data_IF_838670032102
#
_entry.id   IF_838670032102
#
_cell.length_a   1.000
_cell.length_b   1.000
_cell.length_c   1.000
_cell.angle_alpha   90.00
_cell.angle_beta   90.00
_cell.angle_gamma   90.00
#
_symmetry.space_group_name_H-M   'P 1'
#
loop_
_entity.id
_entity.type
_entity.pdbx_description
1 polymer ?
#
# COMPACT_ATOMS: atom_id res chain seq x y z
N UNK A 1 4.59 -25.69 -12.08
CA UNK A 1 3.63 -24.80 -11.57
C UNK A 1 4.45 -23.51 -11.69
N UNK A 2 4.37 -22.38 -12.60
CA UNK A 2 4.85 -21.69 -12.95
C UNK A 2 4.51 -19.82 -12.56
N UNK A 3 4.52 -19.14 -11.83
CA UNK A 3 3.43 -17.56 -11.51
C UNK A 3 4.12 -16.63 -11.65
N UNK A 4 3.40 -15.78 -12.36
CA UNK A 4 3.45 -14.28 -12.89
C UNK A 4 3.26 -13.35 -11.56
N UNK A 5 3.80 -12.77 -11.03
CA UNK A 5 3.36 -11.33 -10.11
C UNK A 5 3.61 -10.29 -10.82
N UNK A 6 2.57 -9.60 -11.06
CA UNK A 6 2.88 -8.39 -12.02
C UNK A 6 2.62 -7.43 -11.00
N UNK A 7 3.43 -6.07 -10.66
CA UNK A 7 3.58 -5.54 -9.20
C UNK A 7 4.57 -5.70 -8.29
N UNK A 8 5.27 -4.82 -7.95
CA UNK A 8 6.73 -4.89 -6.94
C UNK A 8 5.93 -4.00 -5.52
N UNK A 9 4.66 -3.86 -5.50
CA UNK A 9 3.99 -3.07 -4.10
C UNK A 9 4.03 -4.12 -3.08
N UNK A 10 3.51 -3.91 -1.90
CA UNK A 10 3.67 -4.94 -1.00
C UNK A 10 2.79 -6.08 -1.13
N UNK A 11 1.86 -6.28 -1.76
CA UNK A 11 0.88 -7.24 -1.98
C UNK A 11 1.67 -8.10 -2.99
N UNK A 12 2.37 -7.70 -3.72
CA UNK A 12 3.27 -8.51 -5.00
C UNK A 12 4.42 -9.06 -4.20
N UNK A 13 5.03 -8.44 -3.55
CA UNK A 13 6.50 -8.72 -2.62
C UNK A 13 5.90 -9.95 -1.41
N UNK A 14 4.80 -9.61 -0.65
CA UNK A 14 4.32 -10.35 -0.32
C UNK A 14 4.12 -12.27 -0.83
N UNK A 15 3.22 -11.74 -1.84
CA UNK A 15 2.96 -13.25 -2.81
C UNK A 15 4.36 -13.63 -3.46
N UNK A 16 5.22 -12.87 -3.46
CA UNK A 16 6.88 -13.69 -3.92
C UNK A 16 7.00 -14.59 -2.45
N UNK A 17 7.50 -13.49 -1.05
CA UNK A 17 7.86 -14.23 -0.34
C UNK A 17 7.17 -15.15 0.15
N UNK A 18 6.07 -15.79 -0.15
CA UNK A 18 5.13 -16.99 0.09
C UNK A 18 5.17 -17.77 -0.37
N UNK A 19 5.55 -17.62 -2.20
CA UNK A 19 5.86 -18.26 -3.23
C UNK A 19 7.41 -18.92 -2.99
N UNK A 20 8.05 -18.11 -2.67
CA UNK A 20 9.46 -18.86 -2.37
C UNK A 20 9.19 -20.07 -1.11
N UNK A 21 9.16 -19.66 0.21
CA UNK A 21 8.56 -20.51 0.72
C UNK A 21 7.77 -21.67 0.67
N UNK A 22 7.26 -21.70 -0.14
CA UNK A 22 6.74 -23.19 -1.02
C UNK A 22 7.42 -23.52 -1.91
N UNK A 23 8.39 -22.99 -2.40
CA UNK A 23 9.47 -23.30 -3.68
C UNK A 23 8.70 -23.41 -4.84
N UNK A 24 7.49 -22.63 -4.71
CA UNK A 24 6.90 -22.40 -6.69
C UNK A 24 7.73 -21.61 -7.36
N UNK A 25 7.84 -21.62 -8.24
CA UNK A 25 8.98 -20.92 -9.68
C UNK A 25 7.37 -19.64 -9.53
N UNK A 26 8.73 -18.69 -9.93
CA UNK A 26 7.71 -17.18 -10.25
C UNK A 26 8.65 -16.20 -10.49
N UNK A 27 8.21 -15.48 -11.62
CA UNK A 27 9.08 -13.81 -12.03
C UNK A 27 7.95 -13.01 -11.20
N UNK A 28 8.53 -12.09 -10.85
CA UNK A 28 7.95 -10.86 -10.68
C UNK A 28 8.25 -9.49 -11.59
N UNK A 29 7.25 -9.15 -11.95
CA UNK A 29 7.51 -7.62 -13.05
C UNK A 29 7.47 -6.12 -12.13
N UNK A 30 7.87 -5.78 -12.43
CA UNK A 30 7.91 -3.92 -11.51
C UNK A 30 8.28 -3.20 -12.76
N UNK A 31 6.83 -2.53 -13.02
CA UNK A 31 6.96 -1.30 -14.04
C UNK A 31 8.49 -0.08 -13.75
N UNK A 32 8.19 0.11 -12.64
CA UNK A 32 9.30 0.65 -11.97
C UNK A 32 10.43 0.52 -11.78
N UNK A 33 11.52 1.85 -11.85
CA UNK A 33 12.96 1.29 -11.56
C UNK A 33 12.77 0.88 -9.72
N UNK A 34 11.82 1.37 -9.38
CA UNK A 34 12.25 0.79 -7.81
C UNK A 34 11.04 -0.29 -7.55
N UNK A 35 10.93 -0.89 -6.04
CA UNK A 35 10.09 -1.04 -5.55
C UNK A 35 9.16 -0.38 -4.63
N UNK A 36 7.62 -0.36 -4.39
CA UNK A 36 7.05 0.30 -3.55
C UNK A 36 6.58 1.64 -4.56
N UNK A 37 7.00 2.64 -3.46
CA UNK A 37 6.68 4.43 -3.55
C UNK A 37 8.33 4.93 -3.35
N UNK A 38 8.88 5.55 -4.39
CA UNK A 38 9.74 6.44 -3.87
C UNK A 38 9.71 7.52 -2.70
N UNK A 39 8.98 7.51 -1.97
CA UNK A 39 8.70 8.31 -0.70
C UNK A 39 8.05 7.04 0.01
N UNK A 40 8.40 7.76 1.45
CA UNK A 40 7.51 6.70 2.91
C UNK A 40 6.76 8.04 3.00
N UNK A 41 5.66 6.51 3.89
CA UNK A 41 4.44 7.26 4.88
C UNK A 41 4.27 6.18 5.54
N UNK A 42 3.52 6.02 6.67
CA UNK A 42 2.80 5.79 7.62
C UNK A 42 1.59 5.20 7.17
N UNK A 43 0.92 3.64 7.07
CA UNK A 43 0.16 3.05 6.99
C UNK A 43 -0.55 2.42 8.55
N UNK A 44 -1.86 3.02 8.99
CA UNK A 44 -2.02 2.22 9.90
C UNK A 44 -2.55 0.71 9.44
N UNK A 45 -2.61 0.71 10.84
CA UNK A 45 -3.60 -1.15 11.00
C UNK A 45 -3.83 -1.00 12.36
N UNK A 46 -5.14 -2.00 12.30
CA UNK A 46 -5.98 -1.77 14.00
C UNK A 46 -5.05 -2.96 14.40
N UNK A 47 -4.68 -3.32 15.70
CA UNK A 47 -4.17 -3.66 16.60
C UNK A 47 -5.03 -5.08 16.44
N UNK A 48 -6.43 -5.80 16.14
CA UNK A 48 -7.47 -6.61 16.51
C UNK A 48 -7.20 -7.36 14.94
N UNK A 49 -6.97 -6.73 13.98
CA UNK A 49 -6.74 -6.89 12.58
C UNK A 49 -5.00 -7.50 12.19
N UNK A 50 -3.98 -6.65 12.97
CA UNK A 50 -2.58 -7.43 12.96
C UNK A 50 -2.62 -8.80 13.81
N UNK A 51 -3.33 -9.03 14.92
CA UNK A 51 -3.50 -10.11 15.68
C UNK A 51 -3.87 -11.29 14.96
N UNK A 52 -5.18 -11.15 13.85
CA UNK A 52 -5.57 -11.96 13.37
C UNK A 52 -5.01 -12.68 12.35
N UNK A 53 -3.61 -11.82 11.98
CA UNK A 53 -2.81 -12.23 11.09
C UNK A 53 -2.41 -13.84 11.30
N UNK A 54 -1.69 -14.46 10.54
CA UNK A 54 -1.40 -15.75 10.66
C UNK A 54 0.48 -15.24 10.90
N UNK A 55 1.02 -16.65 12.23
CA UNK A 55 2.30 -16.26 12.49
C UNK A 55 2.99 -16.41 11.31
N UNK A 56 3.10 -16.80 10.00
CA UNK A 56 4.01 -17.16 8.81
C UNK A 56 4.24 -16.01 8.45
N UNK A 57 3.14 -14.88 8.47
CA UNK A 57 3.09 -13.56 7.38
C UNK A 57 3.77 -12.63 8.95
N UNK A 58 3.11 -12.60 10.01
CA UNK A 58 3.88 -11.64 10.62
C UNK A 58 5.07 -11.42 11.01
N UNK A 59 6.14 -12.99 10.82
CA UNK A 59 7.14 -13.54 10.71
C UNK A 59 7.98 -12.37 9.43
N UNK A 60 7.16 -12.09 8.21
CA UNK A 60 7.27 -11.58 6.86
C UNK A 60 7.49 -10.22 7.47
N UNK A 61 6.56 -9.75 8.34
CA UNK A 61 6.26 -8.16 7.94
C UNK A 61 7.25 -7.52 9.34
N UNK A 62 7.63 -6.08 9.17
CA UNK A 62 8.42 -5.41 10.31
C UNK A 62 7.37 -5.16 11.47
N UNK A 63 8.04 -5.28 12.83
CA UNK A 63 7.13 -5.08 13.66
C UNK A 63 6.84 -3.85 13.62
N UNK A 64 5.48 -3.73 13.89
CA UNK A 64 4.26 -2.53 13.59
C UNK A 64 4.67 -1.22 14.88
N UNK A 65 4.98 0.02 14.20
CA UNK A 65 5.10 0.41 15.78
C UNK A 65 4.10 1.21 16.41
N UNK A 66 3.76 1.04 17.38
CA UNK A 66 2.99 1.82 18.39
C UNK A 66 1.95 2.89 18.12
N UNK A 67 1.07 3.51 17.63
CA UNK A 67 0.53 4.20 17.49
C UNK A 67 -0.36 4.87 18.49
N UNK A 68 -1.61 4.21 18.65
CA UNK A 68 -2.67 3.98 19.66
C UNK A 68 -3.06 2.95 20.70
N UNK A 69 -3.85 3.21 21.75
CA UNK A 69 -4.57 1.86 22.21
C UNK A 69 -4.82 1.02 21.30
N UNK A 70 -5.42 0.89 20.60
CA UNK A 70 -6.14 0.47 19.34
C UNK A 70 -5.36 0.26 17.78
N UNK A 71 -4.31 0.88 17.56
CA UNK A 71 -4.04 0.94 16.36
C UNK A 71 -2.27 1.23 16.49
N UNK A 72 -1.62 0.20 15.25
CA UNK A 72 -0.27 0.52 15.19
C UNK A 72 -0.08 0.84 13.20
N UNK A 73 1.57 1.59 13.20
CA UNK A 73 1.60 1.90 12.03
C UNK A 73 2.76 0.83 11.54
N UNK A 74 2.99 0.48 10.11
CA UNK A 74 3.22 -0.05 8.78
C UNK A 74 4.24 1.44 8.04
N UNK A 75 5.16 1.22 8.61
CA UNK A 75 5.66 2.37 7.28
C UNK A 75 6.32 1.59 5.90
N UNK A 76 5.71 2.42 5.02
CA UNK A 76 5.90 1.99 3.69
C UNK A 76 6.88 2.40 2.65
N UNK A 77 7.65 2.23 1.89
CA UNK A 77 8.44 3.40 1.37
C UNK A 77 10.17 2.70 1.77
N UNK A 78 11.20 3.82 1.64
CA UNK A 78 12.64 3.66 1.80
C UNK A 78 13.56 4.24 2.55
N UNK A 79 12.48 4.58 3.87
CA UNK A 79 12.59 4.98 5.41
C UNK A 79 12.88 3.93 6.36
N UNK A 80 14.14 3.27 6.56
CA UNK A 80 14.63 2.29 7.22
C UNK A 80 14.08 0.52 6.87
N UNK A 81 13.34 0.07 7.90
CA UNK A 81 12.97 -1.31 7.88
C UNK A 81 11.82 -1.19 7.23
N UNK A 82 11.41 -0.76 6.30
CA UNK A 82 9.88 -0.71 5.41
C UNK A 82 9.67 -1.73 4.97
N UNK A 83 8.13 -2.05 4.76
CA UNK A 83 7.35 -3.08 4.72
C UNK A 83 8.41 -3.77 3.17
N UNK A 84 8.16 -2.81 2.25
CA UNK A 84 8.46 -3.53 1.04
C UNK A 84 10.35 -3.57 0.70
N UNK A 85 11.07 -2.99 1.85
CA UNK A 85 12.54 -2.91 2.07
C UNK A 85 13.11 -4.50 2.70
N UNK A 86 12.10 -4.67 3.62
CA UNK A 86 11.96 -5.95 4.18
C UNK A 86 11.49 -7.32 3.56
N UNK A 87 10.51 -7.23 2.79
CA UNK A 87 10.49 -8.14 1.89
C UNK A 87 11.03 -8.46 0.89
N UNK A 88 11.46 -7.35 0.00
CA UNK A 88 12.55 -7.68 -0.88
C UNK A 88 13.91 -8.32 -0.11
N UNK A 89 14.26 -7.75 0.84
CA UNK A 89 15.54 -8.97 1.13
C UNK A 89 15.32 -10.37 1.73
N UNK A 90 14.18 -10.78 1.15
CA UNK A 90 13.84 -12.20 1.37
C UNK A 90 14.26 -13.03 -0.03
N UNK A 91 14.52 -12.30 -1.18
CA UNK A 91 14.03 -12.55 -2.09
C UNK A 91 14.79 -12.54 -3.27
N UNK A 92 15.24 -13.80 -4.15
CA UNK A 92 16.59 -13.79 -4.85
C UNK A 92 16.58 -13.08 -6.16
N UNK A 93 17.03 -11.87 -6.23
CA UNK A 93 17.37 -10.72 -7.38
C UNK A 93 17.28 -11.04 -8.87
N UNK A 94 17.21 -12.53 -9.31
CA UNK A 94 17.29 -13.56 -10.48
C UNK A 94 15.44 -13.33 -10.98
N UNK A 95 14.20 -13.28 -9.75
CA UNK A 95 13.35 -13.81 -9.93
C UNK A 95 12.54 -12.57 -9.40
N UNK A 96 12.98 -11.07 -10.10
CA UNK A 96 12.90 -9.56 -9.75
C UNK A 96 13.43 -9.00 -10.75
N UNK A 97 11.98 -8.49 -11.66
CA UNK A 97 12.05 -8.24 -12.92
C UNK A 97 12.05 -6.09 -12.80
N UNK A 98 12.64 -5.39 -12.63
CA UNK A 98 12.43 -3.80 -12.44
C UNK A 98 12.50 -3.60 -13.82
N UNK A 99 11.68 -2.17 -14.24
CA UNK A 99 11.58 -1.21 -14.90
C UNK A 99 11.00 -2.35 -16.72
N UNK A 100 10.10 -3.08 -16.12
CA UNK A 100 9.41 -4.24 -16.84
C UNK A 100 7.31 -4.20 -17.05
N UNK A 101 7.56 -3.34 -17.55
CA UNK A 101 6.21 -3.33 -17.54
C UNK A 101 5.37 -4.01 -18.74
N UNK A 102 4.55 -5.14 -17.82
CA UNK A 102 3.81 -5.98 -18.39
C UNK A 102 2.22 -5.93 -18.72
N UNK A 103 1.58 -6.63 -19.88
CA UNK A 103 0.08 -6.54 -19.77
C UNK A 103 0.04 -7.89 -19.52
N UNK A 104 -1.20 -7.78 -18.46
CA UNK A 104 -1.45 -8.99 -17.39
C UNK A 104 -2.06 -10.08 -18.70
N UNK A 105 -3.10 -9.68 -19.35
CA UNK A 105 -3.77 -10.40 -20.57
C UNK A 105 -2.50 -11.05 -21.36
N UNK A 106 -1.71 -10.60 -22.11
CA UNK A 106 -0.62 -11.13 -23.03
C UNK A 106 0.35 -12.58 -21.83
N UNK A 107 0.19 -12.65 -20.82
CA UNK A 107 0.81 -13.77 -20.07
C UNK A 107 0.12 -14.63 -19.58
N UNK A 108 -1.46 -14.65 -20.11
CA UNK A 108 -2.09 -16.08 -20.07
C UNK A 108 -1.70 -17.54 -20.11
N UNK A 109 -0.78 -17.61 -21.04
CA UNK A 109 -0.81 -18.45 -22.20
C UNK A 109 0.40 -18.97 -21.50
N UNK A 110 1.58 -18.22 -20.70
CA UNK A 110 2.96 -18.41 -20.42
C UNK A 110 3.38 -18.77 -19.09
N UNK A 111 2.27 -18.24 -18.30
CA UNK A 111 2.21 -18.61 -16.96
C UNK A 111 1.06 -19.30 -16.66
N UNK A 112 0.95 -20.76 -15.59
CA UNK A 112 0.02 -20.99 -15.24
C UNK A 112 -0.71 -20.47 -14.59
N UNK A 113 -0.49 -19.32 -14.06
CA UNK A 113 -0.71 -18.61 -12.75
C UNK A 113 -0.70 -17.36 -12.89
N UNK A 114 -1.55 -15.93 -12.81
CA UNK A 114 -1.31 -14.43 -13.00
C UNK A 114 -1.76 -13.72 -11.41
N UNK A 115 -0.74 -13.39 -10.86
CA UNK A 115 -0.93 -12.49 -9.77
C UNK A 115 -1.13 -11.20 -10.19
N UNK A 116 -1.90 -10.20 -11.00
CA UNK A 116 -2.35 -8.64 -10.70
C UNK A 116 -2.46 -7.72 -9.19
N UNK A 117 -1.18 -8.18 -8.91
CA UNK A 117 -0.76 -6.96 -7.59
C UNK A 117 -0.12 -5.25 -7.90
N UNK A 118 -0.70 -4.53 -9.33
CA UNK A 118 -0.44 -3.47 -9.67
C UNK A 118 -0.48 -1.96 -9.05
N UNK A 119 -1.59 -2.56 -7.61
CA UNK A 119 -1.71 -1.41 -6.54
C UNK A 119 -2.78 -0.14 -7.58
N UNK A 120 -3.77 -0.76 -8.32
CA UNK A 120 -4.54 0.12 -9.01
C UNK A 120 -5.41 -0.97 -9.82
N UNK A 121 -7.19 -0.55 -9.83
CA UNK A 121 -8.10 -1.47 -10.26
C UNK A 121 -7.81 -1.37 -11.86
N UNK A 122 -7.17 -0.41 -12.64
CA UNK A 122 -7.23 -0.63 -14.18
C UNK A 122 -7.21 -1.88 -15.21
N UNK A 123 -6.52 -3.05 -14.53
CA UNK A 123 -6.47 -4.18 -14.97
C UNK A 123 -7.74 -5.02 -14.72
N UNK A 124 -8.50 -4.61 -13.46
CA UNK A 124 -9.72 -5.11 -12.76
C UNK A 124 -11.08 -4.78 -13.78
N UNK A 125 -10.31 -3.06 -14.11
CA UNK A 125 -12.05 -2.59 -14.75
C UNK A 125 -11.77 -3.38 -16.25
N UNK A 126 -10.51 -3.23 -16.98
CA UNK A 126 -10.65 -4.04 -18.07
C UNK A 126 -11.28 -4.89 -18.33
N UNK A 127 -11.32 -5.82 -17.49
CA UNK A 127 -12.04 -7.51 -17.70
C UNK A 127 -14.06 -7.14 -16.77
N UNK A 128 -14.03 -5.86 -16.35
CA UNK A 128 -15.87 -5.73 -16.17
C UNK A 128 -15.61 -6.18 -14.71
N UNK A 129 -15.24 -6.42 -14.05
CA UNK A 129 -15.19 -7.39 -12.20
C UNK A 129 -15.36 -6.35 -11.30
N UNK A 130 -14.96 -5.11 -11.42
CA UNK A 130 -14.09 -3.87 -10.54
C UNK A 130 -15.50 -2.95 -10.20
N UNK A 131 -16.09 -3.44 -8.29
CA UNK A 131 -16.88 -2.14 -8.04
C UNK A 131 -16.33 -1.30 -7.41
N UNK A 132 -16.78 -0.12 -8.39
CA UNK A 132 -16.10 1.42 -7.64
C UNK A 132 -16.75 1.54 -6.54
N UNK A 133 -15.73 2.29 -5.35
CA UNK A 133 -16.86 2.75 -3.86
C UNK A 133 -16.61 3.96 -3.92
N UNK A 134 -15.48 4.74 -5.44
CA UNK A 134 -15.02 6.49 -5.02
C UNK A 134 -13.31 6.19 -4.73
N UNK A 135 -12.93 7.40 -4.52
CA UNK A 135 -11.54 8.08 -4.50
C UNK A 135 -11.16 8.62 -3.69
N UNK A 136 -9.85 8.52 -2.86
CA UNK A 136 -8.96 9.36 -2.29
C UNK A 136 -8.28 10.44 -2.83
N UNK A 137 -7.62 11.23 -3.10
CA UNK A 137 -6.82 12.56 -2.79
C UNK A 137 -5.48 12.18 -1.26
N UNK A 138 -4.68 11.90 -1.77
CA UNK A 138 -3.26 11.91 -0.74
C UNK A 138 -2.23 13.01 -1.23
N UNK A 139 -1.65 13.99 -0.03
CA UNK A 139 -0.60 14.34 0.39
C UNK A 139 0.12 13.68 1.53
N UNK A 140 1.05 13.09 1.15
CA UNK A 140 2.10 12.88 2.20
C UNK A 140 3.50 14.17 1.86
N UNK A 141 3.79 14.98 2.90
CA UNK A 141 4.70 15.43 3.40
C UNK A 141 6.49 15.08 4.39
N UNK A 142 6.93 14.51 4.19
CA UNK A 142 8.12 14.74 4.91
C UNK A 142 8.86 15.97 5.37
N UNK A 143 8.93 15.93 6.40
CA UNK A 143 9.32 17.29 7.29
C UNK A 143 10.42 17.03 8.49
N UNK A 144 11.07 18.04 8.45
CA UNK A 144 12.34 18.26 9.45
C UNK A 144 11.86 19.55 10.18
N UNK A 145 12.80 19.92 11.41
CA UNK A 145 12.05 20.68 12.81
C UNK A 145 13.48 20.84 13.52
N UNK A 146 13.68 22.14 13.84
CA UNK A 146 14.83 22.27 14.46
C UNK A 146 14.12 22.20 15.84
N UNK A 147 13.14 22.53 16.29
CA UNK A 147 12.28 22.43 17.51
C UNK A 147 12.10 20.93 17.63
N UNK A 148 11.44 20.22 18.88
CA UNK A 148 10.48 19.04 19.09
C UNK A 148 9.40 19.11 17.76
N UNK A 149 9.37 17.61 16.87
CA UNK A 149 8.79 17.34 16.19
C UNK A 149 7.48 17.78 16.69
N UNK A 150 5.90 17.77 16.02
CA UNK A 150 4.65 17.90 16.11
C UNK A 150 4.32 16.26 16.99
N UNK A 151 3.76 16.05 17.75
CA UNK A 151 3.12 14.52 18.64
C UNK A 151 2.67 14.10 17.70
N UNK A 152 3.12 12.84 17.34
CA UNK A 152 1.83 11.74 16.94
C UNK A 152 0.41 11.87 17.04
N UNK A 153 -0.19 12.24 16.09
CA UNK A 153 -1.85 12.62 15.93
C UNK A 153 -2.53 11.48 14.60
N UNK A 154 -3.74 11.13 15.06
CA UNK A 154 -4.49 10.87 13.83
C UNK A 154 -5.84 11.99 14.10
N UNK A 155 -6.96 12.58 13.36
CA UNK A 155 -7.61 13.22 13.24
C UNK A 155 -8.57 12.89 11.68
N UNK A 156 -9.74 12.78 12.20
CA UNK A 156 -10.81 13.13 10.66
C UNK A 156 -11.35 14.38 10.47
N UNK A 157 -10.93 14.39 9.32
CA UNK A 157 -11.49 15.80 8.73
C UNK A 157 -13.29 15.60 8.39
N UNK A 158 -14.36 15.73 9.15
CA UNK A 158 -15.20 15.91 8.90
C UNK A 158 -15.95 16.55 7.68
N UNK A 159 -17.15 16.62 7.06
CA UNK A 159 -17.83 17.37 6.18
C UNK A 159 -17.98 17.22 4.67
N UNK A 160 -18.07 17.72 3.77
CA UNK A 160 -18.75 17.11 2.46
C UNK A 160 -17.53 16.22 1.48
N UNK A 161 -16.26 16.74 2.35
CA UNK A 161 -15.16 15.81 1.80
C UNK A 161 -14.60 14.92 2.66
N UNK A 162 -15.20 14.24 3.21
CA UNK A 162 -14.70 12.99 4.24
C UNK A 162 -12.68 13.00 4.39
N UNK A 163 -12.37 13.10 5.48
CA UNK A 163 -11.05 12.60 4.91
C UNK A 163 -9.61 12.48 6.37
N UNK A 164 -8.95 12.81 6.61
CA UNK A 164 -8.10 12.65 7.64
C UNK A 164 -6.71 13.12 7.50
N UNK A 165 -6.16 13.11 8.24
CA UNK A 165 -4.73 13.43 8.72
C UNK A 165 -4.20 12.65 9.73
N UNK A 166 -3.01 12.18 9.31
CA UNK A 166 -1.75 11.53 10.65
C UNK A 166 -0.48 12.08 10.10
N UNK A 167 -0.35 12.53 11.38
CA UNK A 167 1.18 12.82 12.01
C UNK A 167 1.75 11.38 12.72
N UNK A 168 3.13 11.28 12.20
CA UNK A 168 4.35 9.95 12.37
C UNK A 168 5.71 11.19 12.51
N UNK A 169 5.83 11.03 13.57
CA UNK A 169 7.08 11.62 13.85
C UNK A 169 8.19 9.95 13.72
N UNK A 170 9.74 10.33 12.47
CA UNK A 170 10.27 9.46 12.94
C UNK A 170 11.40 9.34 13.75
N UNK A 171 11.90 10.26 14.04
CA UNK A 171 12.79 11.00 15.31
C UNK A 171 12.86 12.08 15.69
N UNK A 172 13.76 12.50 16.43
CA UNK A 172 13.38 13.83 17.31
C UNK A 172 13.82 15.06 16.36
N UNK A 173 13.85 15.21 15.14
CA UNK A 173 13.82 16.19 14.07
C UNK A 173 13.70 16.24 12.97
N UNK A 174 12.34 14.95 12.60
CA UNK A 174 11.60 14.49 11.16
C UNK A 174 10.51 13.70 11.86
N UNK A 175 10.03 13.59 10.81
CA UNK A 175 8.32 13.07 10.62
C UNK A 175 8.20 13.01 9.24
N UNK A 176 6.67 12.43 9.08
CA UNK A 176 5.68 12.21 8.01
C UNK A 176 4.55 12.99 8.59
N UNK A 177 3.80 13.87 7.30
CA UNK A 177 2.61 14.19 7.53
C UNK A 177 1.85 13.53 6.40
N UNK A 178 0.20 12.73 6.77
CA UNK A 178 0.00 12.16 5.43
C UNK A 178 -1.62 13.26 5.71
N UNK A 179 -2.27 13.37 4.42
CA UNK A 179 -3.49 13.58 4.60
C UNK A 179 -4.08 12.83 3.60
N UNK A 180 -5.65 12.72 3.86
CA UNK A 180 -6.18 12.20 2.26
C UNK A 180 -8.09 12.31 2.49
N UNK A 181 -8.07 12.89 1.45
CA UNK A 181 -9.09 13.44 1.11
C UNK A 181 -10.19 12.74 -0.02
N UNK A 182 -11.52 12.67 0.12
CA UNK A 182 -12.72 11.80 -0.51
C UNK A 182 -12.93 12.59 -1.45
N UNK A 183 -13.09 12.37 -2.82
CA UNK A 183 -13.95 13.24 -3.64
C UNK A 183 -13.96 14.66 -4.41
N UNK A 184 -12.52 14.93 -4.21
CA UNK A 184 -12.09 16.07 -4.34
C UNK A 184 -10.67 15.75 -5.55
N UNK A 185 -10.12 16.78 -6.07
CA UNK A 185 -8.95 16.60 -7.56
C UNK A 185 -7.69 16.94 -6.70
N UNK A 186 -7.39 17.09 -7.32
CA UNK A 186 -5.17 17.33 -7.55
C UNK A 186 -5.46 18.56 -7.38
N UNK A 187 -6.43 19.32 -8.22
CA UNK A 187 -5.94 20.44 -8.28
C UNK A 187 -6.48 22.03 -6.98
N UNK A 188 -7.66 20.67 -5.88
CA UNK A 188 -7.99 21.10 -4.74
C UNK A 188 -7.18 20.46 -3.20
N UNK A 189 -6.42 19.66 -3.97
CA UNK A 189 -6.00 19.18 -2.79
C UNK A 189 -4.87 20.05 -1.87
N UNK A 190 -4.05 20.72 -2.40
CA UNK A 190 -3.16 22.03 -1.78
C UNK A 190 -4.33 22.49 -0.64
N UNK A 191 -5.17 23.49 -1.39
CA UNK A 191 -6.03 24.02 -0.38
C UNK A 191 -6.36 23.11 0.74
N UNK A 192 -6.82 21.97 1.03
CA UNK A 192 -7.17 21.30 1.95
C UNK A 192 -5.60 21.13 2.88
N UNK A 193 -4.45 20.90 2.33
CA UNK A 193 -3.24 20.75 2.61
C UNK A 193 -2.51 22.39 3.95
N UNK A 194 -3.16 23.49 3.19
CA UNK A 194 -2.77 24.52 3.56
C UNK A 194 -3.94 25.08 4.69
N UNK A 195 -5.17 24.77 4.60
CA UNK A 195 -5.92 25.14 5.68
C UNK A 195 -5.72 23.74 7.06
N UNK A 196 -5.14 22.56 6.81
CA UNK A 196 -5.12 21.86 8.03
C UNK A 196 -3.87 22.54 8.54
N UNK A 197 -2.86 22.91 7.94
CA UNK A 197 -1.27 23.55 8.10
C UNK A 197 -1.78 24.35 9.54
N UNK A 198 -2.57 25.44 8.90
CA UNK A 198 -2.43 26.81 9.55
C UNK A 198 -3.59 26.63 10.76
N UNK A 199 -4.53 25.60 10.63
CA UNK A 199 -5.61 25.69 11.89
C UNK A 199 -4.81 24.32 12.31
N UNK A 200 -4.09 23.68 12.48
CA UNK A 200 -2.83 22.77 13.62
C UNK A 200 -1.81 23.73 14.55
N UNK A 201 -1.53 24.64 13.51
CA UNK A 201 -0.49 25.57 13.80
C UNK A 201 0.67 24.74 13.40
N UNK A 202 0.77 23.81 12.70
CA UNK A 202 1.94 22.66 12.09
C UNK A 202 2.90 23.33 11.76
N UNK A 203 3.80 23.94 12.38
CA UNK A 203 5.15 25.23 12.06
C UNK A 203 6.37 23.89 11.66
N UNK A 204 6.88 23.28 10.52
CA UNK A 204 7.60 22.44 10.28
C UNK A 204 8.51 22.96 8.83
N UNK A 205 9.37 22.63 8.84
CA UNK A 205 10.01 22.61 6.86
C UNK A 205 9.79 21.24 6.42
N UNK A 206 9.04 21.43 4.91
CA UNK A 206 8.74 20.24 4.56
C UNK A 206 9.60 20.16 3.26
N UNK A 207 10.42 19.19 3.65
CA UNK A 207 11.70 19.01 2.76
C UNK A 207 11.25 18.24 0.52
N UNK A 208 10.44 17.36 1.53
CA UNK A 208 9.60 16.62 0.17
C UNK A 208 7.85 16.27 0.28
N UNK A 209 7.40 16.80 -0.61
CA UNK A 209 5.52 16.50 -0.86
C UNK A 209 5.20 15.46 -1.84
N UNK A 210 4.93 14.19 -1.54
CA UNK A 210 3.77 13.86 -2.09
C UNK A 210 2.45 13.81 -2.85
N UNK A 211 2.02 13.54 -3.87
CA UNK A 211 0.40 13.19 -4.07
C UNK A 211 0.38 12.33 -4.76
N UNK A 212 -0.79 11.62 -4.09
CA UNK A 212 -1.26 10.29 -5.16
C UNK A 212 -2.82 10.17 -5.27
N UNK A 213 -2.98 9.42 -5.66
CA UNK A 213 -4.64 8.92 -5.85
C UNK A 213 -5.17 7.57 -5.57
N UNK A 214 -6.16 7.26 -4.53
CA UNK A 214 -6.40 5.79 -4.53
C UNK A 214 -7.74 5.82 -5.01
N UNK A 215 -7.98 4.49 -5.69
CA UNK A 215 -9.59 4.08 -5.87
C UNK A 215 -10.01 2.79 -4.81
N UNK A 216 -11.14 3.09 -4.39
CA UNK A 216 -11.66 2.27 -3.28
C UNK A 216 -12.71 1.41 -4.39
N UNK A 217 -13.01 0.26 -3.71
CA UNK A 217 -13.69 -0.84 -4.36
C UNK A 217 -13.59 -2.07 -4.14
N UNK A 218 -13.87 -3.33 -5.27
CA UNK A 218 -14.14 -4.67 -4.86
C UNK A 218 -13.60 -5.12 -6.26
N UNK A 219 -13.01 -6.00 -6.08
CA UNK A 219 -13.17 -6.97 -8.01
C UNK A 219 -14.10 -8.01 -7.69
N UNK A 220 -14.64 -8.17 -8.15
CA UNK A 220 -15.97 -8.94 -7.92
C UNK A 220 -16.52 -10.21 -9.04
N UNK A 221 -16.39 -11.66 -9.79
CA UNK A 221 -15.10 -12.11 -8.41
C UNK A 221 -13.63 -11.45 -8.37
N UNK A 222 -12.93 -12.37 -7.43
CA UNK A 222 -12.14 -11.98 -7.16
C UNK A 222 -10.48 -12.48 -8.44
N UNK A 223 -10.92 -13.10 -9.39
CA UNK A 223 -10.36 -13.69 -10.37
C UNK A 223 -10.96 -13.88 -11.69
N UNK A 224 -9.74 -13.23 -12.49
CA UNK A 224 -10.97 -13.96 -14.38
C UNK A 224 -9.67 -14.79 -14.87
N UNK A 225 -10.09 -15.98 -15.19
CA UNK A 225 -9.64 -17.01 -15.65
C UNK A 225 -8.58 -17.13 -14.56
N UNK A 226 -6.93 -17.57 -15.06
CA UNK A 226 -5.83 -18.20 -14.03
C UNK A 226 -5.27 -16.67 -13.83
N UNK A 227 -6.26 -15.71 -13.30
CA UNK A 227 -5.64 -14.30 -12.96
C UNK A 227 -6.30 -14.11 -12.05
N UNK A 228 -5.43 -13.74 -10.53
CA UNK A 228 -5.92 -13.20 -9.07
C UNK A 228 -5.61 -11.90 -8.88
N UNK A 229 -6.67 -10.94 -8.56
CA UNK A 229 -6.59 -9.52 -8.53
C UNK A 229 -6.35 -9.46 -6.83
N UNK A 230 -4.85 -9.10 -6.60
CA UNK A 230 -4.88 -8.72 -4.73
C UNK A 230 -4.59 -7.56 -5.08
N UNK A 231 -3.79 -6.75 -3.13
CA UNK A 231 -4.01 -5.39 -3.15
C UNK A 231 -4.99 -4.71 -3.30
N UNK A 232 -4.94 -3.28 -3.78
CA UNK A 232 -5.42 -2.33 -4.35
C UNK A 232 -5.79 -2.52 -5.83
N UNK A 233 -5.51 -3.81 -6.26
CA UNK A 233 -6.24 -3.99 -7.27
C UNK A 233 -7.51 -4.65 -7.05
N UNK A 234 -7.44 -5.59 -6.25
CA UNK A 234 -8.49 -6.32 -5.88
C UNK A 234 -9.50 -5.87 -4.78
N UNK A 235 -9.07 -5.26 -3.64
CA UNK A 235 -9.53 -4.89 -2.93
C UNK A 235 -9.38 -3.22 -2.23
N UNK A 236 -9.95 -2.20 -2.15
CA UNK A 236 -9.95 -1.19 -1.43
C UNK A 236 -10.84 -0.24 -0.55
N UNK A 237 -10.49 -0.10 0.87
CA UNK A 237 -11.86 0.24 1.57
C UNK A 237 -11.42 1.78 1.96
N UNK A 238 -12.36 2.26 2.03
CA UNK A 238 -12.40 3.68 2.08
C UNK A 238 -12.31 3.98 3.56
N UNK A 239 -12.59 2.79 4.44
CA UNK A 239 -11.74 2.61 5.89
C UNK A 239 -10.42 2.36 5.20
N UNK A 240 -9.83 3.48 5.46
CA UNK A 240 -8.43 3.49 4.77
C UNK A 240 -6.89 3.04 5.81
N UNK A 241 -7.52 2.61 6.94
CA UNK A 241 -6.38 1.86 8.00
C UNK A 241 -6.54 0.50 7.86
N UNK A 242 -7.41 -0.26 6.80
CA UNK A 242 -7.28 -1.61 6.69
C UNK A 242 -6.51 -1.93 5.57
N UNK A 243 -6.36 -0.86 4.46
CA UNK A 243 -5.69 -1.45 3.37
C UNK A 243 -4.41 -2.41 3.54
N UNK A 244 -3.86 -1.97 4.17
CA UNK A 244 -2.50 -3.72 4.10
C UNK A 244 -3.02 -4.54 5.01
N UNK A 245 -4.38 -4.70 5.40
CA UNK A 245 -4.81 -5.81 6.26
C UNK A 245 -5.93 -6.80 4.72
N UNK A 246 -6.58 -5.70 4.03
CA UNK A 246 -7.03 -6.77 2.88
C UNK A 246 -5.93 -6.84 1.57
N UNK A 247 -4.82 -6.13 1.78
CA UNK A 247 -3.79 -7.15 0.37
C UNK A 247 -3.37 -7.99 1.40
N UNK A 248 -2.68 -8.47 2.62
CA UNK A 248 -2.62 -9.94 3.12
C UNK A 248 -3.95 -10.21 2.47
N UNK A 249 -5.44 -10.52 2.92
CA UNK A 249 -6.16 -11.13 3.08
C UNK A 249 -6.55 -11.98 1.72
N UNK A 250 -6.28 -11.04 0.43
CA UNK A 250 -6.18 -11.14 -0.63
C UNK A 250 -5.57 -11.70 -1.55
N UNK A 251 -3.97 -12.04 -0.91
CA UNK A 251 -2.81 -12.69 -1.11
C UNK A 251 -2.97 -13.82 -0.56
N UNK A 252 -3.62 -13.90 0.58
CA UNK A 252 -3.85 -15.43 1.35
C UNK A 252 -4.82 -15.74 0.31
N UNK A 253 -6.33 -15.41 -0.04
CA UNK A 253 -6.81 -16.08 -0.58
C UNK A 253 -6.48 -16.91 -2.21
N UNK A 254 -5.68 -15.73 -3.68
CA UNK A 254 -5.31 -16.08 -3.85
C UNK A 254 -4.19 -17.29 -4.01
N UNK A 255 -3.45 -17.27 -2.75
CA UNK A 255 -2.72 -18.76 -2.86
C UNK A 255 -3.32 -19.61 -2.42
N UNK A 256 -4.46 -19.72 -1.61
CA UNK A 256 -4.96 -20.77 -1.22
C UNK A 256 -5.58 -21.88 -2.31
N UNK A 257 -6.15 -20.91 -3.66
CA UNK A 257 -6.70 -21.40 -4.92
C UNK A 257 -5.07 -22.15 -5.07
N UNK A 258 -3.86 -21.96 -4.87
CA UNK A 258 -2.65 -23.09 -5.48
C UNK A 258 -2.43 -24.21 -4.59
N UNK A 259 -3.19 -24.57 -3.95
CA UNK A 259 -2.67 -25.78 -2.87
C UNK A 259 -4.30 -26.81 -3.03
#
# INVERSE_FOLDING_TARGET
>A
MKVAIVGGGFAGLLTACLLEKKKIDYLLFEEKRIWGKSFSYPALILKRDYQKLPKNIKKLLPKPSSFASNAQVFWHGNIGQGLENKLISYLPSKKVKLFSPVDILSLKNKFDLIINATGNPLNTRKVGLWQDWGTMHFRAGFYTTLMNPPKKFFKKIPGNHPGFILNMPIDRQSGVLVMGIQGITFRTLPFYWDFVLVKDSFNVHFVEINDWMQNFGLARPFNFQNIFFVGLSGISSPQWYRNDYFAILSVLKALNFLL
#
